data_IF_151448805264
#
_entry.id   IF_151448805264
#
_cell.length_a   1.000
_cell.length_b   1.000
_cell.length_c   1.000
_cell.angle_alpha   90.00
_cell.angle_beta   90.00
_cell.angle_gamma   90.00
#
_symmetry.space_group_name_H-M   'P 1'
#
loop_
_entity.id
_entity.type
_entity.pdbx_description
1 polymer ?
#
# COMPACT_ATOMS: atom_id res chain seq x y z
N UNK A 1 7.50 -7.85 23.69
CA UNK A 1 6.55 -8.15 22.64
C UNK A 1 6.52 -7.75 21.82
N UNK A 2 6.47 -8.09 20.39
CA UNK A 2 6.25 -7.28 19.26
C UNK A 2 4.60 -7.19 18.62
N UNK A 3 4.30 -6.00 18.02
CA UNK A 3 2.73 -6.10 17.37
C UNK A 3 2.56 -7.06 16.58
N UNK A 4 3.44 -7.59 15.60
CA UNK A 4 2.83 -8.83 14.78
C UNK A 4 3.55 -10.10 15.37
N UNK A 5 2.82 -11.33 15.16
CA UNK A 5 3.82 -12.50 15.38
C UNK A 5 3.75 -13.30 14.42
N UNK A 6 5.10 -13.67 13.97
CA UNK A 6 5.21 -15.17 13.01
C UNK A 6 5.34 -16.38 14.31
N UNK A 7 4.35 -17.35 13.63
CA UNK A 7 4.09 -19.11 13.98
C UNK A 7 4.50 -19.80 13.12
N UNK A 8 5.57 -19.96 12.72
CA UNK A 8 6.16 -21.39 12.02
C UNK A 8 6.13 -22.84 12.67
N UNK A 9 5.54 -22.80 14.24
CA UNK A 9 5.72 -23.66 14.99
C UNK A 9 4.65 -25.36 13.77
N UNK A 10 3.90 -25.36 12.57
CA UNK A 10 3.20 -25.90 12.42
C UNK A 10 4.36 -26.44 11.06
N UNK A 11 5.50 -25.94 10.70
CA UNK A 11 6.71 -26.41 9.46
C UNK A 11 7.78 -26.75 10.26
N UNK A 12 7.76 -26.71 11.83
CA UNK A 12 9.18 -26.98 12.36
C UNK A 12 8.76 -28.74 13.14
N UNK A 13 9.67 -29.56 12.70
CA UNK A 13 9.75 -31.15 13.24
C UNK A 13 9.13 -32.00 12.47
N UNK A 14 7.81 -31.27 11.57
CA UNK A 14 7.08 -32.28 10.51
C UNK A 14 8.15 -32.09 8.95
N UNK A 15 8.27 -30.57 8.63
CA UNK A 15 8.89 -30.34 7.47
C UNK A 15 10.02 -29.76 7.13
N UNK A 16 10.69 -29.03 8.00
CA UNK A 16 12.03 -28.61 8.19
C UNK A 16 12.29 -28.78 9.68
N UNK A 17 13.25 -29.18 9.84
CA UNK A 17 13.89 -29.29 11.40
C UNK A 17 14.65 -28.03 11.87
N UNK A 18 15.27 -27.76 13.09
CA UNK A 18 15.62 -26.52 13.82
C UNK A 18 17.05 -26.26 13.22
N UNK A 19 17.50 -27.44 13.41
CA UNK A 19 19.56 -27.63 12.56
C UNK A 19 19.34 -26.07 11.31
N UNK A 20 18.03 -26.73 10.50
CA UNK A 20 18.08 -26.47 8.72
C UNK A 20 17.82 -24.63 9.11
N UNK A 21 17.03 -24.24 10.19
CA UNK A 21 16.85 -22.96 9.97
C UNK A 21 17.95 -22.27 10.54
N UNK A 22 18.65 -23.02 11.85
CA UNK A 22 19.89 -22.36 12.20
C UNK A 22 21.44 -22.32 11.47
N UNK A 23 21.13 -23.15 10.52
CA UNK A 23 22.44 -22.97 9.16
C UNK A 23 22.14 -21.60 8.24
N UNK A 24 21.11 -21.50 8.24
CA UNK A 24 20.54 -20.46 7.79
C UNK A 24 21.34 -19.01 7.94
N UNK A 25 21.54 -18.89 9.15
CA UNK A 25 21.83 -17.69 10.24
C UNK A 25 23.03 -16.76 9.48
N UNK A 26 23.91 -17.80 9.40
CA UNK A 26 24.78 -16.99 8.16
C UNK A 26 24.73 -15.83 7.15
N UNK A 27 23.62 -16.90 6.65
CA UNK A 27 23.34 -15.73 4.83
C UNK A 27 22.25 -14.62 5.48
N UNK A 28 21.69 -14.94 6.81
CA UNK A 28 20.48 -13.99 7.11
C UNK A 28 21.25 -12.84 7.64
N UNK A 29 22.49 -12.82 8.56
CA UNK A 29 23.20 -11.75 8.76
C UNK A 29 24.23 -10.90 7.47
N UNK A 30 24.39 -12.04 6.62
CA UNK A 30 24.98 -11.43 5.88
C UNK A 30 24.33 -10.62 4.89
N UNK A 31 22.77 -10.83 4.69
CA UNK A 31 21.55 -10.03 3.63
C UNK A 31 21.30 -9.07 4.72
N UNK A 32 21.08 -8.92 6.23
CA UNK A 32 21.22 -7.51 6.92
C UNK A 32 22.14 -7.00 6.76
N UNK A 33 23.38 -7.45 6.97
CA UNK A 33 24.70 -6.39 6.60
C UNK A 33 24.57 -5.29 5.55
N UNK A 34 23.95 -6.38 4.37
CA UNK A 34 24.04 -5.60 2.98
C UNK A 34 22.87 -4.59 3.21
N UNK A 35 21.82 -4.46 3.67
CA UNK A 35 20.46 -3.96 3.82
C UNK A 35 21.01 -2.01 4.63
N UNK A 36 21.52 -2.79 5.76
CA UNK A 36 21.91 -1.36 6.60
C UNK A 36 23.13 -0.72 6.28
N UNK A 37 24.07 -1.05 5.42
CA UNK A 37 25.35 -0.70 4.68
C UNK A 37 25.23 -0.33 3.77
N UNK A 38 23.86 -0.51 2.80
CA UNK A 38 23.59 -0.03 1.85
C UNK A 38 24.57 -0.62 0.85
N UNK A 39 25.11 -2.09 1.31
CA UNK A 39 26.20 -2.59 -0.25
C UNK A 39 26.06 -3.56 -1.01
N UNK A 40 24.99 -4.33 -1.27
CA UNK A 40 24.54 -5.45 -1.92
C UNK A 40 23.60 -4.47 -3.12
N UNK A 41 23.52 -5.31 -4.11
CA UNK A 41 22.98 -4.70 -5.27
C UNK A 41 21.88 -4.43 -5.26
N UNK A 42 21.30 -3.23 -5.73
CA UNK A 42 20.06 -2.32 -5.67
C UNK A 42 19.93 -1.21 -4.72
N UNK A 43 21.11 -1.57 -3.99
CA UNK A 43 21.38 -0.79 -2.29
C UNK A 43 20.83 1.27 -2.70
N UNK A 44 21.07 1.79 -4.07
CA UNK A 44 20.43 2.92 -4.24
C UNK A 44 18.31 3.29 -3.87
N UNK A 45 18.07 1.82 -3.89
CA UNK A 45 16.59 1.70 -3.63
C UNK A 45 16.08 1.29 -2.50
N UNK A 46 16.89 1.64 -1.27
CA UNK A 46 16.65 1.42 -0.40
C UNK A 46 16.22 1.89 0.97
N UNK A 47 15.63 3.43 0.11
CA UNK A 47 15.17 4.76 0.94
C UNK A 47 14.01 4.25 2.25
N UNK A 48 13.31 2.83 1.45
CA UNK A 48 12.37 2.66 2.38
C UNK A 48 12.36 1.99 3.83
N UNK A 49 13.76 1.78 4.24
CA UNK A 49 14.01 0.91 5.60
C UNK A 49 14.30 2.19 6.68
N UNK A 50 14.89 3.37 5.96
CA UNK A 50 14.27 4.18 7.38
C UNK A 50 12.92 5.55 6.63
N UNK A 51 12.00 4.96 5.89
CA UNK A 51 11.52 5.96 5.71
C UNK A 51 9.73 6.28 6.59
N UNK A 52 9.88 5.27 7.45
CA UNK A 52 8.70 5.20 8.87
C UNK A 52 9.34 5.96 9.64
N UNK A 53 10.66 6.67 9.80
CA UNK A 53 11.39 7.31 10.36
C UNK A 53 11.59 8.54 10.48
N UNK A 54 11.95 8.80 8.82
CA UNK A 54 12.68 9.84 8.33
C UNK A 54 11.44 10.31 7.17
N UNK A 55 10.27 10.48 6.61
CA UNK A 55 9.55 10.88 6.16
C UNK A 55 9.57 12.34 6.00
N UNK A 56 8.98 13.09 4.80
CA UNK A 56 9.42 14.51 4.50
C UNK A 56 7.74 14.82 5.39
N UNK A 57 8.04 15.48 6.92
CA UNK A 57 6.91 16.01 7.70
C UNK A 57 6.09 17.25 6.92
N UNK A 58 7.06 17.94 5.97
CA UNK A 58 6.27 18.94 5.54
C UNK A 58 5.21 18.41 4.59
N UNK A 59 6.09 17.55 3.41
CA UNK A 59 5.21 17.01 2.87
C UNK A 59 3.30 16.40 3.69
N UNK A 60 3.69 15.62 4.16
CA UNK A 60 2.82 14.99 4.88
C UNK A 60 1.96 15.46 5.89
N UNK A 61 2.42 16.83 5.79
CA UNK A 61 0.72 18.18 6.18
C UNK A 61 0.58 18.44 5.22
N UNK A 62 1.15 18.43 4.25
CA UNK A 62 0.56 18.86 2.65
C UNK A 62 -0.11 18.20 2.37
N UNK A 63 0.00 16.56 2.15
CA UNK A 63 -1.12 15.64 1.83
C UNK A 63 -2.59 15.41 2.61
N UNK A 64 -2.04 16.11 4.08
CA UNK A 64 -3.51 15.74 4.68
C UNK A 64 -4.34 17.26 4.35
N UNK A 65 -3.36 18.16 4.18
CA UNK A 65 -4.46 18.86 3.48
C UNK A 65 -5.17 19.39 2.13
N UNK A 66 -4.29 18.35 1.20
CA UNK A 66 -4.74 18.07 -0.05
C UNK A 66 -5.82 17.04 -0.02
N UNK A 67 -5.69 15.51 0.96
CA UNK A 67 -7.25 14.87 1.18
C UNK A 67 -8.41 15.82 2.04
N UNK A 68 -8.18 16.91 2.80
CA UNK A 68 -9.22 17.56 2.97
C UNK A 68 -10.04 18.43 2.24
N UNK A 69 -8.95 18.96 1.49
CA UNK A 69 -9.94 19.92 0.64
C UNK A 69 -10.10 18.48 -0.75
N UNK A 70 -9.98 17.76 -1.03
CA UNK A 70 -10.52 16.33 -2.23
C UNK A 70 -12.07 16.24 -1.02
N UNK A 71 -12.15 16.11 -0.27
CA UNK A 71 -12.75 15.74 0.80
C UNK A 71 -13.81 16.29 1.24
N UNK A 72 -14.10 17.97 0.75
CA UNK A 72 -14.64 18.92 1.30
C UNK A 72 -15.39 19.37 -0.27
N UNK A 73 -14.64 18.97 -1.39
CA UNK A 73 -15.02 19.49 -2.96
C UNK A 73 -15.12 18.33 -3.76
N UNK A 74 -15.16 17.36 -3.74
CA UNK A 74 -15.32 16.25 -4.87
C UNK A 74 -16.20 15.01 -3.52
N UNK A 75 -16.83 14.30 -4.68
CA UNK A 75 -17.68 13.42 -4.64
C UNK A 75 -17.01 12.17 -5.15
N UNK A 76 -15.65 12.36 -5.60
CA UNK A 76 -14.96 10.85 -6.51
C UNK A 76 -14.07 11.46 -6.68
N UNK A 77 -12.73 10.62 -6.09
CA UNK A 77 -11.11 10.43 -6.01
C UNK A 77 -11.31 9.42 -7.34
N UNK A 78 -10.73 9.91 -8.58
CA UNK A 78 -9.85 8.95 -9.64
C UNK A 78 -8.49 9.28 -9.34
N UNK A 79 -8.03 7.69 -8.73
CA UNK A 79 -6.38 7.36 -8.56
C UNK A 79 -5.57 6.75 -10.30
N UNK A 80 -5.08 7.65 -11.12
CA UNK A 80 -4.19 6.87 -12.04
C UNK A 80 -3.08 6.57 -12.03
N UNK A 81 -2.88 4.88 -11.66
CA UNK A 81 -1.69 4.06 -11.83
C UNK A 81 -1.78 2.96 -11.96
N UNK A 82 -0.52 2.59 -12.03
CA UNK A 82 -0.70 0.66 -11.97
C UNK A 82 0.61 0.26 -11.28
N UNK A 83 0.56 -0.74 -10.98
CA UNK A 83 2.01 -1.85 -10.05
C UNK A 83 1.65 -1.16 -9.03
N UNK A 84 2.94 -0.73 -8.28
CA UNK A 84 3.22 -0.46 -7.04
C UNK A 84 2.11 1.12 -6.72
N UNK A 85 2.25 2.02 -7.80
CA UNK A 85 1.27 3.50 -7.74
C UNK A 85 -0.40 2.92 -7.85
N UNK A 86 -1.11 1.71 -7.62
CA UNK A 86 -2.15 1.27 -7.36
C UNK A 86 -2.49 0.41 -6.24
N UNK A 87 -1.37 -0.72 -6.48
CA UNK A 87 -2.12 -2.25 -5.53
C UNK A 87 -1.76 -1.67 -3.90
N UNK A 88 -0.66 -0.29 -3.47
CA UNK A 88 -0.35 -0.29 -2.09
C UNK A 88 -1.85 0.58 -1.27
N UNK A 89 -2.17 1.95 -2.71
CA UNK A 89 -3.36 2.65 -2.51
C UNK A 89 -5.12 1.61 -1.63
N UNK A 90 -4.60 0.71 -3.37
CA UNK A 90 -5.81 -0.27 -3.07
C UNK A 90 -6.22 -0.86 -1.91
N UNK A 91 -5.19 -1.46 -1.44
CA UNK A 91 -4.96 -2.79 -0.62
C UNK A 91 -5.34 -2.01 0.34
N UNK A 92 -4.68 -1.05 1.28
CA UNK A 92 -4.75 -0.37 2.42
C UNK A 92 -6.30 0.09 2.64
N UNK A 93 -7.27 0.86 1.58
CA UNK A 93 -8.73 1.67 1.48
C UNK A 93 -9.33 -0.05 1.48
N UNK A 94 -9.49 -1.10 0.85
CA UNK A 94 -10.18 -1.97 0.82
C UNK A 94 -9.70 -2.63 2.44
N UNK A 95 -8.80 -3.34 2.75
CA UNK A 95 -8.43 -3.53 4.02
C UNK A 95 -8.91 -2.67 5.03
N UNK A 96 -9.19 -1.53 5.09
CA UNK A 96 -9.65 -0.81 5.91
C UNK A 96 -11.16 0.33 6.18
N UNK A 97 -11.21 -0.05 4.98
CA UNK A 97 -12.79 0.17 5.16
C UNK A 97 -13.99 -0.64 4.87
N UNK A 98 -15.32 0.28 4.87
CA UNK A 98 -16.56 -0.97 4.50
C UNK A 98 -16.18 -1.82 3.11
N UNK A 99 -16.45 -2.97 3.00
CA UNK A 99 -16.61 -3.61 1.34
C UNK A 99 -17.66 -3.12 0.90
N UNK A 100 -18.34 -2.25 0.88
CA UNK A 100 -19.40 -1.71 -0.39
C UNK A 100 -19.20 -0.09 -0.07
N UNK A 101 -17.96 0.37 0.71
CA UNK A 101 -17.86 1.77 0.84
C UNK A 101 -18.41 2.95 -0.59
N UNK A 102 -18.20 2.69 -1.67
CA UNK A 102 -18.64 3.25 -2.94
C UNK A 102 -19.93 3.50 -3.05
N UNK A 103 -20.54 1.80 -2.61
CA UNK A 103 -22.17 2.19 -2.76
C UNK A 103 -22.86 2.46 -1.85
N UNK A 104 -22.16 2.90 -0.56
CA UNK A 104 -22.90 3.74 0.37
C UNK A 104 -23.44 5.39 -0.04
N UNK A 105 -24.63 5.67 0.86
CA UNK A 105 -25.09 6.70 0.66
C UNK A 105 -24.03 8.06 0.77
N UNK A 106 -23.89 9.28 0.15
CA UNK A 106 -22.58 10.21 0.00
C UNK A 106 -22.33 10.23 1.72
N UNK A 107 -23.53 10.94 2.32
CA UNK A 107 -23.73 11.11 3.92
C UNK A 107 -23.82 9.69 4.93
N UNK A 108 -23.26 9.02 4.49
CA UNK A 108 -22.82 7.70 5.61
C UNK A 108 -20.97 7.58 5.19
N UNK A 109 -20.48 8.16 3.99
CA UNK A 109 -18.92 8.32 3.37
C UNK A 109 -18.00 9.11 4.58
N UNK A 110 -17.39 8.83 4.93
CA UNK A 110 -16.23 9.32 5.37
C UNK A 110 -15.58 10.67 4.19
N UNK A 111 -15.67 10.23 2.81
CA UNK A 111 -15.12 11.21 1.76
C UNK A 111 -15.48 10.20 0.96
N UNK A 112 -15.18 11.11 -1.13
CA UNK A 112 -15.37 10.70 -1.91
C UNK A 112 -15.19 8.72 -2.09
N UNK A 113 -15.69 8.82 -3.06
CA UNK A 113 -15.59 7.36 -3.88
C UNK A 113 -14.12 7.13 -4.45
N UNK A 114 -13.49 5.95 -4.20
CA UNK A 114 -12.33 5.91 -4.23
C UNK A 114 -12.87 5.33 -6.00
N UNK A 115 -12.13 5.48 -7.25
CA UNK A 115 -12.07 4.84 -8.53
C UNK A 115 -11.01 4.70 -8.71
N UNK A 116 -10.41 3.59 -9.60
CA UNK A 116 -8.89 3.81 -10.37
C UNK A 116 -9.06 3.72 -11.95
N UNK A 117 -7.94 4.20 -12.59
CA UNK A 117 -7.29 4.10 -14.10
C UNK A 117 -6.34 3.87 -14.17
N UNK A 118 -5.85 3.62 -15.42
CA UNK A 118 -4.61 3.84 -15.87
C UNK A 118 -4.00 2.24 -15.35
N UNK A 119 -4.63 1.47 -14.78
CA UNK A 119 -4.27 -0.15 -14.33
C UNK A 119 -4.79 -1.22 -15.60
N UNK A 120 -4.93 -0.96 -16.55
CA UNK A 120 -5.43 -1.46 -17.25
C UNK A 120 -5.39 -0.91 -18.92
N UNK A 121 -5.92 -1.33 -20.13
CA UNK A 121 -5.60 -0.70 -21.61
C UNK A 121 -7.55 -0.70 -22.10
N UNK A 122 -8.26 -1.37 -21.12
CA UNK A 122 -9.36 -1.71 -21.48
C UNK A 122 -9.60 -0.12 -21.56
N UNK A 123 -10.27 0.41 -23.44
CA UNK A 123 -11.14 1.43 -23.75
C UNK A 123 -12.47 1.44 -23.33
N UNK A 124 -13.30 0.38 -23.13
CA UNK A 124 -14.44 0.03 -22.55
C UNK A 124 -14.10 0.77 -21.04
N UNK A 125 -13.70 -0.31 -20.35
CA UNK A 125 -13.46 0.36 -18.83
C UNK A 125 -13.48 1.57 -18.98
N UNK A 126 -12.39 2.65 -19.50
CA UNK A 126 -12.33 3.87 -19.54
C UNK A 126 -13.68 4.61 -19.77
N UNK A 127 -14.30 4.36 -20.95
CA UNK A 127 -15.54 5.05 -21.24
C UNK A 127 -16.51 4.61 -20.30
N UNK A 128 -16.91 3.80 -19.37
CA UNK A 128 -17.71 3.57 -18.78
C UNK A 128 -17.43 4.26 -17.45
N UNK A 129 -15.90 4.04 -17.12
CA UNK A 129 -15.65 5.20 -15.91
C UNK A 129 -16.05 6.78 -15.64
N UNK A 130 -15.47 7.16 -17.24
CA UNK A 130 -15.97 8.36 -17.77
C UNK A 130 -17.42 8.92 -17.78
N UNK A 131 -18.19 7.94 -18.66
CA UNK A 131 -19.76 7.73 -18.17
C UNK A 131 -20.34 8.09 -16.85
N UNK A 132 -19.57 7.31 -15.94
CA UNK A 132 -20.01 7.07 -14.70
C UNK A 132 -19.48 8.36 -13.70
N UNK A 133 -18.19 8.98 -14.07
CA UNK A 133 -18.23 10.16 -13.45
C UNK A 133 -18.89 11.59 -13.77
N UNK A 134 -19.27 11.12 -15.42
CA UNK A 134 -19.68 12.88 -15.55
C UNK A 134 -20.44 14.33 -14.94
N UNK A 135 -21.53 13.76 -14.23
CA UNK A 135 -21.94 14.43 -13.71
C UNK A 135 -21.64 14.16 -11.93
N UNK A 136 -20.47 14.11 -11.27
CA UNK A 136 -19.77 14.16 -10.19
C UNK A 136 -18.79 14.87 -10.43
N UNK A 137 -19.02 15.82 -9.08
CA UNK A 137 -18.01 16.95 -9.17
C UNK A 137 -16.66 16.18 -7.70
#
# INVERSE_FOLDING_TARGET
>A
MTHIKFDYSKLLGQFVEQEEIDFMQPQVNAADEYLRKGTGPGSDFLGWLDLPENYDKEEFARIQKAAAKIQSDSEVLVVIGIGGSYLGARAAIDFLSNHFYNLQASADRKGPQILYAGNSISSTYLADLVEYVKDKD
#
